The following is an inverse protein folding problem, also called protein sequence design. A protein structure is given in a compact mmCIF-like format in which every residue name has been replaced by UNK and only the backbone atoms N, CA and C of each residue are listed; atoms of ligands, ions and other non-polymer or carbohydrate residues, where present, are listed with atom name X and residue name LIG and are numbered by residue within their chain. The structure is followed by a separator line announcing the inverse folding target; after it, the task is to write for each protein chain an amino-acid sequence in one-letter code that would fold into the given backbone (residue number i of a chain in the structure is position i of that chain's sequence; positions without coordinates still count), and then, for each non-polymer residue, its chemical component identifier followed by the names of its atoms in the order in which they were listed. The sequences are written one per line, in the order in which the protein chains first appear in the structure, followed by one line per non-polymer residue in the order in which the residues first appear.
data_IF_388471192776
#
_entry.id   IF_388471192776
#
_cell.length_a   1.000
_cell.length_b   1.000
_cell.length_c   1.000
_cell.angle_alpha   90.00
_cell.angle_beta   90.00
_cell.angle_gamma   90.00
#
_symmetry.space_group_name_H-M   'P 1'
#
loop_
_entity.id
_entity.type
_entity.pdbx_description
1 polymer ?
#
# COMPACT_ATOMS: atom_id res chain seq x y z
N UNK A 1 19.09 10.40 15.88
CA UNK A 1 20.00 11.43 14.89
C UNK A 1 21.03 10.84 14.07
N UNK A 2 20.62 10.84 12.56
CA UNK A 2 21.70 10.32 11.69
C UNK A 2 23.34 11.04 11.76
N UNK A 3 23.96 10.66 10.96
CA UNK A 3 25.69 11.67 10.50
C UNK A 3 25.07 13.15 10.24
N UNK A 4 24.24 12.71 8.87
CA UNK A 4 24.11 13.98 8.27
C UNK A 4 23.18 15.09 8.90
N UNK A 5 22.14 14.53 9.48
CA UNK A 5 21.34 15.77 10.63
C UNK A 5 22.49 15.94 11.55
N UNK A 6 23.70 15.59 12.63
CA UNK A 6 24.51 15.65 13.11
C UNK A 6 25.43 16.92 12.11
N UNK A 7 25.73 16.99 11.15
CA UNK A 7 26.68 17.63 10.30
C UNK A 7 25.84 19.21 9.91
N UNK A 8 24.00 19.09 9.69
CA UNK A 8 23.66 19.77 9.27
C UNK A 8 23.01 20.76 10.41
N UNK A 9 22.56 20.21 11.30
CA UNK A 9 22.20 20.36 12.52
C UNK A 9 23.08 19.75 13.80
N UNK A 10 24.26 20.84 14.08
CA UNK A 10 24.96 20.36 15.16
C UNK A 10 24.09 20.47 16.44
N UNK A 11 24.39 19.34 17.58
CA UNK A 11 24.07 19.87 18.84
C UNK A 11 24.41 21.11 19.72
N UNK A 12 25.85 20.97 19.46
CA UNK A 12 26.56 21.72 20.35
C UNK A 12 26.91 23.31 18.91
N UNK A 13 26.57 24.25 19.69
CA UNK A 13 27.18 25.82 19.04
C UNK A 13 28.08 25.97 18.35
N UNK A 14 29.17 25.24 19.37
CA UNK A 14 30.56 24.81 19.21
C UNK A 14 30.98 24.64 17.29
N UNK A 15 29.87 23.61 17.01
CA UNK A 15 30.16 22.29 15.94
C UNK A 15 29.78 23.42 14.57
N UNK A 16 30.46 22.68 13.56
CA UNK A 16 30.98 23.94 12.54
C UNK A 16 29.24 23.23 11.85
N UNK A 17 28.30 23.99 11.60
CA UNK A 17 27.08 23.63 10.70
C UNK A 17 27.82 23.57 9.26
N UNK A 18 27.55 22.59 8.33
CA UNK A 18 27.71 22.23 6.83
C UNK A 18 26.69 22.97 6.02
N UNK A 19 27.07 23.73 5.37
CA UNK A 19 26.06 24.16 4.21
C UNK A 19 25.14 22.94 3.81
N UNK A 20 23.85 23.46 3.55
CA UNK A 20 22.73 22.41 2.85
C UNK A 20 21.83 23.11 1.76
N UNK A 21 21.76 21.69 0.93
CA UNK A 21 21.22 22.69 -0.58
C UNK A 21 19.93 21.39 -0.51
N UNK A 22 18.73 21.84 -0.58
CA UNK A 22 17.75 21.47 -0.66
C UNK A 22 16.71 21.46 -2.37
N UNK A 23 16.89 20.10 -2.65
CA UNK A 23 15.93 20.11 -4.17
C UNK A 23 14.36 20.34 -3.69
N UNK A 24 14.05 21.35 -4.63
CA UNK A 24 12.82 21.89 -4.34
C UNK A 24 11.73 20.97 -5.17
N UNK A 25 12.55 20.70 -6.48
CA UNK A 25 11.70 20.22 -7.58
C UNK A 25 10.97 18.89 -7.57
N UNK A 26 10.03 18.32 -7.10
CA UNK A 26 9.13 16.84 -7.39
C UNK A 26 9.22 16.58 -8.86
N UNK A 27 9.04 15.30 -8.96
CA UNK A 27 9.13 14.63 -10.32
C UNK A 27 8.36 13.24 -10.57
N UNK A 28 7.93 13.58 -9.98
CA UNK A 28 6.92 11.92 -9.60
C UNK A 28 5.57 12.04 -9.13
N UNK A 29 4.93 12.95 -8.40
CA UNK A 29 3.21 13.08 -8.13
C UNK A 29 2.45 13.82 -8.55
N UNK A 30 1.52 13.69 -8.76
CA UNK A 30 0.89 14.34 -9.17
C UNK A 30 0.13 15.24 -8.37
N UNK A 31 0.08 16.68 -9.01
CA UNK A 31 0.05 17.97 -8.18
C UNK A 31 -1.01 17.86 -6.67
N UNK A 32 -2.03 17.34 -6.98
CA UNK A 32 -3.23 17.04 -5.96
C UNK A 32 -2.39 16.21 -4.60
N UNK A 33 -1.54 15.30 -4.86
CA UNK A 33 -1.10 14.01 -4.25
C UNK A 33 0.23 14.93 -3.70
N UNK A 34 0.59 15.62 -4.16
CA UNK A 34 2.32 16.38 -3.85
C UNK A 34 1.78 17.15 -2.74
N UNK A 35 0.42 17.81 -3.14
CA UNK A 35 -0.26 19.14 -2.12
C UNK A 35 -0.60 18.12 -0.87
N UNK A 36 -0.18 17.34 -0.58
CA UNK A 36 -0.54 16.32 1.12
C UNK A 36 0.94 16.54 1.55
N UNK A 37 2.22 16.82 1.08
CA UNK A 37 3.07 16.86 1.24
C UNK A 37 3.77 17.82 1.93
N UNK A 38 3.20 18.83 0.76
CA UNK A 38 3.26 20.48 0.14
C UNK A 38 3.06 21.50 1.51
N UNK A 39 1.72 21.09 1.98
CA UNK A 39 0.96 21.76 2.99
C UNK A 39 1.45 21.36 4.15
N UNK A 40 2.00 19.99 4.30
CA UNK A 40 2.79 19.61 5.86
C UNK A 40 3.94 19.25 6.05
N UNK A 41 4.49 19.07 5.30
CA UNK A 41 6.26 18.65 5.21
C UNK A 41 7.29 19.32 4.62
N UNK A 42 7.15 19.74 3.54
CA UNK A 42 7.72 20.78 2.21
C UNK A 42 6.97 21.79 1.78
N UNK A 43 6.86 22.89 2.17
CA UNK A 43 6.50 24.12 1.92
C UNK A 43 6.72 24.41 0.50
N UNK A 44 7.88 24.69 0.32
CA UNK A 44 8.55 25.41 -0.60
C UNK A 44 8.52 24.73 -1.94
N UNK A 45 7.97 22.38 -2.05
CA UNK A 45 8.07 22.00 -3.20
C UNK A 45 7.36 22.06 -4.01
N UNK A 46 8.19 22.23 -5.06
CA UNK A 46 7.57 22.48 -6.52
C UNK A 46 7.44 21.49 -7.79
N UNK A 47 6.27 21.56 -8.25
CA UNK A 47 5.94 20.43 -9.36
C UNK A 47 6.80 21.07 -10.59
N UNK A 48 7.46 19.66 -11.38
CA UNK A 48 8.03 19.80 -12.70
C UNK A 48 6.82 19.56 -13.20
N UNK A 49 6.58 20.46 -14.72
CA UNK A 49 5.89 20.32 -15.72
C UNK A 49 5.14 18.76 -16.18
N UNK A 50 6.12 17.82 -16.25
CA UNK A 50 5.43 16.97 -17.37
C UNK A 50 4.68 15.77 -15.79
N UNK A 51 4.63 16.29 -14.25
CA UNK A 51 3.76 15.42 -13.50
C UNK A 51 2.35 16.13 -13.99
N UNK A 52 2.08 17.35 -14.43
CA UNK A 52 0.73 17.94 -14.76
C UNK A 52 0.14 17.07 -15.59
N UNK A 53 1.14 16.88 -17.01
CA UNK A 53 0.53 15.83 -17.92
C UNK A 53 0.49 14.55 -17.75
N UNK A 54 0.30 13.78 -16.33
CA UNK A 54 0.01 12.45 -16.17
C UNK A 54 -1.34 11.91 -16.79
N UNK A 55 -1.38 10.56 -17.38
CA UNK A 55 -2.71 10.39 -18.23
C UNK A 55 -3.92 10.35 -17.13
N UNK A 56 -5.00 10.89 -17.99
CA UNK A 56 -6.03 11.36 -17.15
C UNK A 56 -6.51 9.81 -16.06
N UNK A 57 -8.06 10.05 -15.26
CA UNK A 57 -8.08 8.63 -14.01
C UNK A 57 -9.53 7.85 -14.98
N UNK A 58 -9.20 6.62 -15.28
CA UNK A 58 -10.32 5.59 -15.71
C UNK A 58 -10.94 5.07 -14.55
N UNK A 59 -12.34 4.75 -14.26
CA UNK A 59 -12.97 4.16 -13.38
C UNK A 59 -13.73 5.29 -12.44
N UNK A 60 -12.70 5.61 -11.67
CA UNK A 60 -12.69 6.56 -10.02
C UNK A 60 -12.21 7.85 -10.65
N UNK A 61 -13.09 8.81 -10.73
CA UNK A 61 -13.33 10.28 -11.15
C UNK A 61 -12.17 11.38 -10.00
N UNK A 62 -11.99 10.96 -9.12
CA UNK A 62 -10.89 11.33 -8.30
C UNK A 62 -9.11 10.57 -8.48
N UNK A 63 -8.20 11.32 -8.56
CA UNK A 63 -6.87 10.52 -8.37
C UNK A 63 -6.76 10.63 -6.89
N UNK A 64 -7.06 11.46 -5.95
CA UNK A 64 -6.72 11.05 -4.46
C UNK A 64 -9.08 11.16 -3.74
N UNK A 65 -8.32 10.20 -3.08
CA UNK A 65 -9.03 9.70 -2.22
C UNK A 65 -9.07 9.09 -0.47
N UNK A 66 -9.96 9.69 0.20
CA UNK A 66 -10.04 8.88 1.87
C UNK A 66 -11.12 8.02 1.71
N UNK A 67 -11.01 6.73 1.83
CA UNK A 67 -11.81 5.79 2.41
C UNK A 67 -12.26 6.03 3.50
N UNK A 68 -12.83 6.74 4.31
CA UNK A 68 -13.40 7.09 5.75
C UNK A 68 -14.13 5.86 6.30
N UNK A 69 -13.49 4.88 7.07
CA UNK A 69 -14.90 3.94 7.98
C UNK A 69 -14.02 4.07 9.47
N UNK A 70 -15.16 3.81 9.94
CA UNK A 70 -14.94 3.41 11.91
C UNK A 70 -14.60 2.23 11.96
N UNK A 71 -14.66 0.79 11.43
CA UNK A 71 -14.56 -0.49 11.43
C UNK A 71 -13.43 -0.73 12.42
N UNK A 72 -13.60 -1.57 13.85
CA UNK A 72 -12.63 -1.70 14.86
C UNK A 72 -11.60 -2.78 14.14
N UNK A 73 -10.46 -2.36 14.19
CA UNK A 73 -9.21 -3.41 14.12
C UNK A 73 -9.46 -4.86 14.68
N UNK A 74 -8.84 -5.78 14.72
CA UNK A 74 -8.76 -7.33 14.85
C UNK A 74 -8.09 -6.94 16.74
N UNK A 75 -8.63 -7.88 17.49
CA UNK A 75 -7.59 -7.44 18.94
C UNK A 75 -8.12 -6.39 19.85
N UNK A 76 -9.09 -5.26 19.41
CA UNK A 76 -9.46 -4.53 20.09
C UNK A 76 -9.33 -4.84 21.62
N UNK A 77 -9.73 -5.62 22.12
CA UNK A 77 -10.49 -6.09 23.37
C UNK A 77 -9.03 -6.24 24.21
N UNK A 78 -7.78 -7.04 23.85
CA UNK A 78 -6.48 -7.65 24.28
C UNK A 78 -5.85 -6.31 24.03
N UNK A 79 -5.77 -5.83 24.80
CA UNK A 79 -4.92 -4.38 25.02
C UNK A 79 -2.96 -5.16 25.54
N UNK A 80 -2.59 -5.65 24.44
CA UNK A 80 -1.15 -5.96 24.48
C UNK A 80 -0.26 -4.84 23.77
N UNK A 81 -0.13 -3.61 24.40
CA UNK A 81 0.96 -2.66 23.59
C UNK A 81 2.41 -2.89 23.39
N UNK A 82 2.44 -3.92 23.54
CA UNK A 82 3.84 -4.98 22.82
C UNK A 82 3.23 -5.68 21.61
N UNK A 83 2.15 -5.63 21.36
CA UNK A 83 1.83 -6.63 20.01
C UNK A 83 1.70 -6.01 18.72
N UNK A 84 2.76 -5.94 17.79
CA UNK A 84 3.80 -5.46 16.90
C UNK A 84 2.37 -5.75 15.18
N UNK A 85 1.53 -6.56 15.28
CA UNK A 85 0.72 -7.71 14.69
C UNK A 85 -0.80 -7.00 14.67
N UNK A 86 -0.85 -5.66 14.06
CA UNK A 86 -2.68 -5.50 13.92
C UNK A 86 -2.49 -5.74 12.54
N UNK A 87 -4.35 -5.98 12.52
CA UNK A 87 -5.04 -6.21 11.28
C UNK A 87 -6.24 -5.79 11.44
N UNK A 88 -7.01 -5.40 9.98
CA UNK A 88 -8.22 -4.95 10.03
C UNK A 88 -9.05 -5.80 8.48
N UNK A 89 -9.64 -6.83 9.22
CA UNK A 89 -10.28 -7.39 8.03
C UNK A 89 -11.19 -6.78 6.94
N UNK A 90 -11.93 -5.67 6.98
CA UNK A 90 -12.76 -4.64 6.44
C UNK A 90 -11.83 -3.77 5.38
N UNK A 91 -10.89 -3.29 5.92
CA UNK A 91 -9.96 -2.86 5.36
C UNK A 91 -9.22 -3.78 4.34
N UNK A 92 -8.69 -4.86 4.56
CA UNK A 92 -8.57 -6.20 3.59
C UNK A 92 -9.19 -6.13 2.69
N UNK A 93 -10.58 -6.44 2.66
CA UNK A 93 -11.47 -6.32 1.86
C UNK A 93 -11.98 -5.69 1.04
N UNK A 94 -11.76 -4.17 1.40
CA UNK A 94 -12.38 -2.94 0.72
C UNK A 94 -11.13 -2.93 -0.04
N UNK A 95 -9.79 -3.36 0.19
CA UNK A 95 -8.48 -3.15 -0.78
C UNK A 95 -8.18 -3.63 -1.69
N UNK A 96 -8.92 -4.97 -1.41
CA UNK A 96 -8.82 -6.17 -2.63
C UNK A 96 -10.35 -6.02 -3.59
N UNK A 97 -11.34 -5.63 -3.12
CA UNK A 97 -11.87 -5.33 -4.07
C UNK A 97 -11.96 -3.90 -4.66
N UNK A 98 -10.95 -2.85 -4.29
CA UNK A 98 -10.71 -1.74 -5.14
C UNK A 98 -9.85 -2.67 -6.09
N UNK A 99 -8.42 -2.88 -5.70
CA UNK A 99 -7.59 -3.81 -6.27
C UNK A 99 -8.60 -4.20 -7.58
N UNK A 100 -8.78 -5.24 -7.39
CA UNK A 100 -9.43 -5.76 -8.31
C UNK A 100 -10.09 -5.00 -9.32
N UNK A 101 -11.19 -4.22 -9.06
CA UNK A 101 -12.01 -3.19 -9.81
C UNK A 101 -10.90 -2.48 -10.16
N UNK A 102 -9.50 -2.06 -10.30
CA UNK A 102 -8.80 -1.08 -10.91
C UNK A 102 -8.10 -1.88 -11.99
N UNK A 103 -7.81 -3.65 -11.68
CA UNK A 103 -6.96 -4.07 -12.37
C UNK A 103 -8.10 -4.61 -13.62
N UNK A 104 -9.30 -4.64 -12.98
CA UNK A 104 -10.24 -4.79 -14.33
C UNK A 104 -10.73 -3.88 -15.21
N UNK A 105 -10.01 -2.48 -15.11
CA UNK A 105 -10.33 -1.60 -15.62
C UNK A 105 -9.10 -2.04 -17.38
N UNK A 106 -8.20 -2.99 -17.02
CA UNK A 106 -7.33 -3.10 -18.21
C UNK A 106 -6.38 -2.33 -18.65
N UNK A 107 -6.41 -0.63 -17.98
CA UNK A 107 -5.19 0.03 -18.25
C UNK A 107 -3.97 0.13 -17.32
N UNK A 108 -4.03 -0.26 -16.29
CA UNK A 108 -3.38 -0.67 -15.14
C UNK A 108 -2.75 -2.11 -15.23
N UNK A 109 -1.73 -2.25 -15.27
CA UNK A 109 -0.95 -3.94 -15.29
C UNK A 109 -1.06 -3.77 -13.69
N UNK A 110 -0.47 -4.81 -13.17
CA UNK A 110 -0.44 -5.59 -11.88
C UNK A 110 0.61 -5.31 -11.20
N UNK A 111 1.55 -4.83 -11.77
CA UNK A 111 3.52 -4.26 -11.42
C UNK A 111 2.45 -2.55 -11.49
N UNK A 112 1.94 -1.71 -12.08
CA UNK A 112 1.72 -0.44 -11.69
C UNK A 112 0.69 -0.22 -10.25
N UNK A 113 0.46 -0.81 -9.62
CA UNK A 113 -0.91 -0.95 -8.58
C UNK A 113 0.08 -1.58 -7.51
N UNK A 114 0.53 -1.10 -6.33
CA UNK A 114 1.04 -1.41 -5.11
C UNK A 114 0.05 -0.88 -4.06
N UNK A 115 0.52 -1.67 -3.46
CA UNK A 115 -0.27 -2.03 -1.71
C UNK A 115 0.36 -1.68 -0.84
N UNK A 116 0.06 -0.50 -0.01
CA UNK A 116 1.05 -0.62 1.19
C UNK A 116 0.26 -0.17 2.62
N UNK A 117 0.63 -1.26 3.70
CA UNK A 117 0.29 -1.55 4.80
C UNK A 117 1.18 -1.11 6.05
N UNK A 118 1.28 -0.74 7.30
CA UNK A 118 1.86 -0.50 8.04
C UNK A 118 2.05 -1.60 8.53
N UNK A 119 1.41 -2.45 8.90
CA UNK A 119 1.60 -3.85 9.87
C UNK A 119 1.95 -5.02 8.95
N UNK A 120 2.54 -6.09 9.42
CA UNK A 120 3.19 -7.06 8.83
C UNK A 120 1.57 -8.62 8.81
N UNK A 121 1.28 -8.35 10.23
CA UNK A 121 -0.06 -8.70 9.53
C UNK A 121 -1.24 -8.44 8.98
N UNK A 122 -1.25 -7.48 8.35
CA UNK A 122 -1.95 -6.74 7.89
C UNK A 122 -1.77 -7.72 6.66
N UNK A 123 -0.27 -7.23 6.42
CA UNK A 123 0.29 -7.78 4.39
C UNK A 123 0.11 -9.34 4.82
N UNK A 124 0.35 -10.07 5.43
CA UNK A 124 -0.10 -11.64 5.65
C UNK A 124 -1.58 -11.79 5.08
N UNK A 125 -2.17 -11.48 5.57
CA UNK A 125 -4.03 -11.45 5.51
C UNK A 125 -4.04 -11.19 3.71
N UNK A 126 -3.65 -9.71 3.63
CA UNK A 126 -3.86 -8.98 2.59
C UNK A 126 -3.55 -10.02 1.46
N UNK A 127 -2.21 -10.62 1.39
CA UNK A 127 -1.47 -11.50 0.45
C UNK A 127 -2.24 -12.79 0.22
N UNK A 128 -2.51 -13.12 1.59
CA UNK A 128 -3.62 -14.95 1.58
C UNK A 128 -4.97 -14.60 0.68
N UNK A 129 -5.91 -13.14 0.87
CA UNK A 129 -6.70 -13.00 0.20
C UNK A 129 -6.54 -12.86 -1.09
N UNK A 130 -5.95 -12.03 -1.48
CA UNK A 130 -5.72 -11.71 -2.86
C UNK A 130 -4.68 -13.04 -3.62
N UNK A 131 -4.27 -13.99 -2.84
CA UNK A 131 -3.51 -15.39 -3.63
C UNK A 131 -5.21 -16.05 -3.83
N UNK A 132 -6.35 -15.96 -2.86
CA UNK A 132 -7.71 -16.68 -3.58
C UNK A 132 -8.17 -16.40 -4.29
N UNK A 133 -8.16 -15.33 -4.75
CA UNK A 133 -8.91 -13.91 -5.90
C UNK A 133 -7.74 -14.12 -7.12
N UNK A 134 -6.58 -14.14 -7.10
CA UNK A 134 -5.55 -14.54 -8.41
C UNK A 134 -5.44 -15.85 -9.02
N UNK A 135 -6.06 -16.67 -7.86
CA UNK A 135 -5.94 -18.19 -8.08
C UNK A 135 -7.79 -18.44 -8.78
N UNK A 136 -7.60 -18.81 -9.57
CA UNK A 136 -8.67 -19.62 -10.39
C UNK A 136 -9.36 -18.42 -11.27
N UNK A 137 -9.44 -17.79 -12.51
CA UNK A 137 -10.12 -17.63 -13.60
C UNK A 137 -9.25 -19.23 -15.02
N UNK A 138 -9.81 -20.28 -14.80
CA UNK A 138 -10.05 -21.23 -15.84
C UNK A 138 -11.06 -20.19 -16.74
N UNK A 139 -10.64 -20.03 -17.60
CA UNK A 139 -11.34 -19.88 -18.95
C UNK A 139 -12.66 -21.13 -19.53
N UNK A 140 -13.68 -20.52 -19.04
CA UNK A 140 -15.19 -21.66 -19.42
C UNK A 140 -14.38 -23.17 -20.66
N UNK A 141 -13.88 -22.66 -21.76
CA UNK A 141 -13.49 -23.63 -22.36
C UNK A 141 -12.26 -24.94 -21.28
N UNK A 142 -11.62 -24.21 -20.94
CA UNK A 142 -10.50 -24.96 -20.11
C UNK A 142 -10.98 -26.06 -18.98
N UNK A 143 -12.23 -25.44 -18.44
CA UNK A 143 -13.17 -26.40 -17.65
C UNK A 143 -14.30 -27.42 -18.16
N UNK A 144 -14.45 -27.19 -19.53
CA UNK A 144 -15.25 -28.17 -20.36
C UNK A 144 -14.15 -29.24 -20.32
N UNK A 145 -12.92 -29.32 -20.73
CA UNK A 145 -11.14 -30.29 -20.99
C UNK A 145 -11.07 -30.90 -19.67
N UNK A 146 -11.17 -30.35 -18.92
CA UNK A 146 -11.25 -30.93 -17.41
C UNK A 146 -12.18 -31.65 -17.04
N UNK A 147 -13.97 -31.63 -17.01
CA UNK A 147 -14.49 -32.07 -16.55
C UNK A 147 -14.53 -33.35 -17.93
N UNK A 148 -14.11 -33.11 -19.12
CA UNK A 148 -13.91 -34.43 -20.25
C UNK A 148 -13.09 -35.25 -19.63
N UNK A 149 -11.67 -34.90 -19.59
CA UNK A 149 -11.30 -35.49 -18.87
C UNK A 149 -11.06 -36.61 -17.45
N UNK A 150 -11.95 -35.81 -16.60
CA UNK A 150 -12.31 -36.20 -15.57
C UNK A 150 -13.22 -37.77 -15.74
N UNK A 151 -14.31 -37.68 -16.76
CA UNK A 151 -15.15 -38.35 -16.85
C UNK A 151 -14.64 -39.95 -17.57
N UNK A 152 -13.34 -39.83 -18.17
CA UNK A 152 -13.09 -40.99 -18.47
C UNK A 152 -12.02 -41.91 -18.18
N UNK A 153 -11.70 -41.25 -16.69
CA UNK A 153 -10.10 -42.56 -16.20
C UNK A 153 -11.46 -43.34 -14.86
N UNK A 154 -10.56 -44.55 -14.67
CA UNK A 154 -10.85 -45.25 -13.58
C UNK A 154 -10.70 -44.90 -11.99
N UNK A 155 -11.87 -45.14 -11.28
CA UNK A 155 -11.83 -45.20 -9.80
C UNK A 155 -10.49 -45.84 -9.20
N UNK A 156 -9.55 -44.84 -9.04
CA UNK A 156 -8.71 -45.39 -7.73
C UNK A 156 -8.79 -44.35 -6.83
N UNK A 157 -8.67 -44.98 -5.77
CA UNK A 157 -8.48 -44.23 -4.21
C UNK A 157 -6.91 -43.59 -3.97
N UNK A 158 -6.35 -42.74 -3.49
CA UNK A 158 -5.71 -42.39 -2.14
C UNK A 158 -5.20 -40.99 -2.25
N UNK A 159 -4.63 -40.30 -1.37
CA UNK A 159 -4.51 -38.86 -1.24
C UNK A 159 -3.02 -38.70 -1.31
N UNK A 160 -2.36 -37.87 -1.47
CA UNK A 160 -1.11 -37.37 -1.79
C UNK A 160 0.10 -37.35 -3.02
N UNK A 161 0.92 -36.30 -2.62
CA UNK A 161 1.43 -35.19 -2.23
C UNK A 161 1.48 -33.74 -2.76
N UNK A 162 1.38 -33.10 -2.29
CA UNK A 162 1.66 -31.49 -2.80
C UNK A 162 2.78 -31.40 -3.73
N UNK A 163 2.89 -31.71 -4.69
CA UNK A 163 4.21 -31.47 -5.85
C UNK A 163 3.70 -30.38 -6.96
N UNK A 164 5.06 -29.36 -6.18
CA UNK A 164 5.52 -27.82 -6.77
C UNK A 164 4.22 -27.06 -7.78
N UNK A 165 3.99 -25.96 -7.06
CA UNK A 165 3.33 -25.01 -8.01
C UNK A 165 4.20 -24.18 -8.46
N UNK A 166 4.51 -24.45 -9.80
CA UNK A 166 5.88 -24.30 -10.89
C UNK A 166 5.81 -22.49 -10.43
N UNK A 167 7.07 -21.63 -9.78
CA UNK A 167 7.58 -20.83 -9.57
C UNK A 167 7.22 -19.91 -11.26
N UNK A 168 6.39 -19.72 -12.12
CA UNK A 168 6.17 -19.11 -13.36
C UNK A 168 5.34 -18.14 -13.36
N UNK A 169 4.28 -17.51 -12.30
CA UNK A 169 3.60 -16.63 -12.17
C UNK A 169 3.69 -15.44 -11.20
N UNK A 170 4.92 -15.01 -10.30
CA UNK A 170 5.14 -14.20 -9.63
C UNK A 170 5.46 -13.16 -9.85
N UNK A 171 5.81 -13.02 -11.57
CA UNK A 171 6.16 -11.48 -12.08
C UNK A 171 4.54 -10.60 -12.33
N UNK A 172 3.67 -11.42 -12.14
CA UNK A 172 1.80 -10.97 -12.60
C UNK A 172 1.54 -11.10 -11.31
N UNK A 173 2.00 -10.74 -9.97
CA UNK A 173 1.10 -10.45 -9.33
C UNK A 173 1.01 -9.25 -8.40
N UNK A 174 -0.12 -8.43 -7.78
CA UNK A 174 0.08 -7.09 -7.37
C UNK A 174 0.71 -6.93 -6.24
N UNK A 175 1.98 -5.80 -6.70
CA UNK A 175 2.91 -5.52 -5.12
C UNK A 175 2.21 -5.45 -3.81
N UNK A 176 2.30 -6.10 -2.55
CA UNK A 176 2.02 -5.46 -1.42
C UNK A 176 2.84 -5.24 -0.67
N UNK A 177 3.56 -4.25 -0.19
CA UNK A 177 4.91 -4.07 0.91
C UNK A 177 4.41 -3.29 2.06
N UNK A 178 5.30 -3.35 3.10
CA UNK A 178 5.29 -2.48 4.27
C UNK A 178 5.72 -1.37 3.88
N UNK A 179 5.41 -0.41 5.21
CA UNK A 179 5.96 1.14 4.77
C UNK A 179 7.93 1.32 4.87
N UNK A 180 8.24 0.45 5.23
CA UNK A 180 9.64 0.52 6.11
C UNK A 180 9.97 -0.12 4.23
N UNK A 181 9.84 -1.03 4.30
CA UNK A 181 9.99 -2.04 2.52
C UNK A 181 10.28 -1.06 1.63
N UNK A 182 9.20 -0.49 1.50
CA UNK A 182 8.76 0.37 0.15
C UNK A 182 9.26 1.58 -0.10
N UNK A 183 10.77 1.92 0.79
CA UNK A 183 11.00 3.01 0.93
C UNK A 183 12.14 2.86 -0.69
N UNK A 184 12.05 4.28 -0.92
CA UNK A 184 12.53 4.82 -2.32
C UNK A 184 11.87 3.65 -3.58
N UNK A 185 11.01 3.11 -3.24
CA UNK A 185 9.92 2.51 -4.41
C UNK A 185 8.83 3.69 -4.73
N UNK A 186 8.32 3.40 -5.97
CA UNK A 186 7.10 4.44 -6.44
C UNK A 186 6.33 3.38 -7.58
N UNK A 187 5.42 3.59 -7.29
CA UNK A 187 4.49 3.36 -8.47
C UNK A 187 3.09 4.35 -8.47
N UNK A 188 2.49 3.62 -9.96
CA UNK A 188 1.71 4.71 -10.52
C UNK A 188 0.27 5.04 -10.11
N UNK A 189 -0.29 3.70 -9.20
CA UNK A 189 -1.27 3.66 -8.37
C UNK A 189 -0.83 3.04 -6.82
N UNK A 190 -1.10 4.00 -5.46
CA UNK A 190 -0.79 3.48 -4.62
C UNK A 190 -2.17 3.32 -4.03
N UNK A 191 -2.60 1.99 -3.23
CA UNK A 191 -3.73 1.96 -2.25
C UNK A 191 -3.24 1.65 -0.77
N UNK A 192 -3.44 2.52 0.23
CA UNK A 192 -2.81 2.73 1.67
C UNK A 192 -3.58 2.21 2.44
N UNK A 193 -3.73 1.20 3.22
CA UNK A 193 -4.41 0.41 4.58
C UNK A 193 -3.76 0.74 5.53
N UNK A 194 -3.86 1.43 6.57
CA UNK A 194 -4.04 2.40 7.55
C UNK A 194 -3.88 1.24 8.39
N UNK A 195 -5.12 0.27 8.90
CA UNK A 195 -5.35 -0.53 9.59
C UNK A 195 -6.10 0.24 11.31
N UNK A 196 -5.53 0.64 11.94
CA UNK A 196 -5.69 1.10 13.36
C UNK A 196 -6.99 2.02 12.96
N UNK A 197 -7.82 1.43 14.38
CA UNK A 197 -9.75 1.69 13.89
C UNK A 197 -9.40 1.20 15.28
N UNK A 198 -9.34 2.02 16.28
CA UNK A 198 -9.61 2.17 17.78
C UNK A 198 -10.37 3.13 18.75
N UNK A 199 -10.74 2.90 19.75
CA UNK A 199 -11.19 4.37 20.47
C UNK A 199 -10.37 4.99 21.54
N UNK A 200 -8.82 4.53 21.71
CA UNK A 200 -7.90 5.01 22.12
C UNK A 200 -7.16 6.15 21.26
N UNK A 201 -7.67 6.12 19.50
CA UNK A 201 -7.13 6.66 18.55
C UNK A 201 -5.67 6.78 19.05
N UNK A 202 -5.01 5.62 19.02
CA UNK A 202 -3.82 4.79 18.60
C UNK A 202 -3.57 4.79 17.51
N UNK A 203 -2.33 5.30 16.65
CA UNK A 203 -1.86 5.60 15.25
C UNK A 203 -0.77 4.51 15.67
N UNK A 204 -0.11 4.40 16.30
CA UNK A 204 1.29 2.96 16.39
C UNK A 204 2.06 3.79 15.40
N UNK A 205 2.37 3.05 15.19
CA UNK A 205 3.80 2.58 13.81
C UNK A 205 3.61 4.09 13.02
N UNK A 206 3.00 4.84 12.52
CA UNK A 206 2.59 5.71 11.89
C UNK A 206 2.33 6.90 12.24
N UNK A 207 3.25 7.02 13.98
CA UNK A 207 2.88 8.45 14.73
C UNK A 207 4.44 8.99 14.52
N UNK A 208 5.63 8.68 13.71
CA UNK A 208 6.65 9.27 13.30
C UNK A 208 6.50 10.06 11.53
N UNK A 209 6.72 11.21 11.70
CA UNK A 209 6.47 11.73 10.35
C UNK A 209 7.43 11.63 9.14
N UNK A 210 8.72 10.63 8.99
CA UNK A 210 9.07 10.20 8.54
C UNK A 210 8.79 9.06 7.51
N UNK A 211 7.58 8.19 8.57
CA UNK A 211 6.81 6.81 7.95
C UNK A 211 6.26 7.80 6.82
N UNK A 212 5.49 8.46 7.62
CA UNK A 212 3.67 9.31 7.08
C UNK A 212 4.65 9.86 5.58
N UNK A 213 5.20 10.77 5.62
CA UNK A 213 6.36 11.28 4.23
C UNK A 213 6.42 10.21 3.69
N UNK A 214 6.88 9.14 4.11
CA UNK A 214 7.55 8.05 3.20
C UNK A 214 6.02 7.13 2.68
N UNK A 215 5.00 7.15 3.40
CA UNK A 215 3.86 6.49 2.97
C UNK A 215 2.85 7.41 1.90
N UNK A 216 2.98 9.10 1.90
CA UNK A 216 2.28 9.97 1.15
C UNK A 216 2.91 10.32 -0.30
N UNK A 217 4.40 9.86 -0.20
CA UNK A 217 5.56 10.28 -1.38
C UNK A 217 5.65 9.23 -2.53
N UNK A 218 4.79 8.29 -2.24
CA UNK A 218 5.04 6.76 -3.30
C UNK A 218 4.29 6.59 -4.73
N UNK A 219 3.24 7.55 -4.52
CA UNK A 219 2.03 7.19 -5.62
C UNK A 219 2.86 8.13 -7.26
N UNK A 220 2.59 7.99 -8.48
CA UNK A 220 2.46 8.79 -9.49
C UNK A 220 1.46 9.76 -9.59
N UNK A 221 0.56 8.68 -10.44
CA UNK A 221 -0.73 9.32 -11.30
C UNK A 221 -1.83 9.26 -9.59
N UNK A 222 -2.19 7.93 -8.91
CA UNK A 222 -3.23 8.20 -7.64
C UNK A 222 -3.23 7.44 -6.47
N UNK A 223 -3.47 8.03 -5.60
CA UNK A 223 -3.46 7.61 -4.39
C UNK A 223 -4.57 7.37 -3.79
N UNK A 224 -5.13 6.16 -2.81
CA UNK A 224 -6.59 5.80 -2.29
C UNK A 224 -5.92 5.47 -1.21
N UNK A 225 -6.86 5.73 -0.02
CA UNK A 225 -6.54 5.81 1.57
C UNK A 225 -7.78 5.09 1.88
N UNK A 226 -7.50 3.95 2.66
CA UNK A 226 -8.72 3.06 3.54
C UNK A 226 -8.06 3.28 4.56
N UNK A 227 -8.81 3.85 5.44
CA UNK A 227 -8.89 3.68 7.06
C UNK A 227 -9.86 4.78 7.54
N UNK A 228 -9.01 4.59 8.81
CA UNK A 228 -10.24 5.79 9.91
C UNK A 228 -9.53 7.31 10.12
N UNK A 229 -10.17 8.04 9.87
CA UNK A 229 -9.51 9.27 9.79
C UNK A 229 -9.76 9.63 11.38
N UNK A 230 -10.20 9.52 12.18
CA UNK A 230 -10.44 9.82 13.60
C UNK A 230 -9.04 9.07 14.34
N UNK A 231 -8.50 8.34 13.93
CA UNK A 231 -7.44 7.79 14.85
C UNK A 231 -6.45 7.85 14.56
N UNK A 232 -6.26 9.20 13.53
CA UNK A 232 -4.83 9.60 12.93
C UNK A 232 -4.78 11.51 12.92
N UNK A 233 -6.11 11.81 12.91
CA UNK A 233 -6.49 13.60 13.30
C UNK A 233 -5.86 13.96 14.22
N UNK A 234 -4.99 13.54 15.34
CA UNK A 234 -3.76 13.99 15.86
C UNK A 234 -2.32 14.04 15.74
N UNK A 235 -2.15 13.81 15.03
CA UNK A 235 -1.06 13.48 14.24
C UNK A 235 -0.32 14.47 13.94
N UNK A 236 0.42 15.17 14.56
CA UNK A 236 1.48 16.54 14.10
C UNK A 236 2.17 15.70 12.91
N UNK A 237 1.91 16.72 11.82
CA UNK A 237 3.05 16.54 10.13
C UNK A 237 3.68 18.14 10.67
#
# INVERSE_FOLDING_TARGET
MSLFERLVEPLYVTDTRLPLSVLETQRRMYPSIAELIRSTLYPSLKDADKVAKYPGVIGIKKRLFWFYHEQPEAGTTDHDPLSTSHSNEFEVEMTITLVSYLVRQGEYSRSDITVITPYLGQLQRLRRRMETMFKIYLNDRDQEQVEALEADGPEVLEPTPRAQLAKTTLAKSIRIATVDNFQGEEAKVIVICLVRSNPQNNCGFLRTSNRINVLLSRAQHRMYIIGNANTYRGIRM
#
